data_IF_091863585893
#
_entry.id   IF_091863585893
#
_cell.length_a   1.000
_cell.length_b   1.000
_cell.length_c   1.000
_cell.angle_alpha   90.00
_cell.angle_beta   90.00
_cell.angle_gamma   90.00
#
_symmetry.space_group_name_H-M   'P 1'
#
loop_
_entity.id
_entity.type
_entity.pdbx_description
1 polymer ?
#
# COMPACT_ATOMS: atom_id res chain seq x y z
N UNK A 1 -7.81 9.03 -11.93
CA UNK A 1 -7.61 8.35 -10.12
C UNK A 1 -6.14 7.82 -10.75
N UNK A 2 -5.17 8.32 -10.10
CA UNK A 2 -4.18 7.27 -9.87
C UNK A 2 -4.31 6.06 -8.67
N UNK A 3 -3.91 5.07 -8.55
CA UNK A 3 -4.47 4.18 -8.03
C UNK A 3 -3.25 3.82 -6.92
N UNK A 4 -3.37 4.02 -5.82
CA UNK A 4 -2.05 4.41 -4.76
C UNK A 4 -1.03 2.79 -4.67
N UNK A 5 -2.31 2.00 -5.53
CA UNK A 5 -1.16 0.28 -5.78
C UNK A 5 -0.28 0.91 -6.81
N UNK A 6 -0.12 1.68 -8.02
CA UNK A 6 0.66 1.76 -9.01
C UNK A 6 1.84 2.78 -8.36
N UNK A 7 1.32 3.96 -7.11
CA UNK A 7 2.44 4.79 -6.32
C UNK A 7 3.39 3.69 -5.64
N UNK A 8 3.02 2.58 -4.41
CA UNK A 8 3.27 1.86 -4.05
C UNK A 8 4.63 1.28 -4.94
N UNK A 9 4.05 0.88 -6.31
CA UNK A 9 4.79 -0.50 -6.62
C UNK A 9 6.30 0.61 -7.57
N UNK A 10 5.87 1.56 -7.62
CA UNK A 10 6.65 2.88 -8.16
C UNK A 10 7.82 2.96 -7.05
N UNK A 11 7.43 3.31 -6.18
CA UNK A 11 8.54 3.73 -4.68
C UNK A 11 9.05 2.66 -4.42
N UNK A 12 8.36 1.21 -4.50
CA UNK A 12 9.01 -0.29 -4.34
C UNK A 12 9.96 -0.58 -5.45
N UNK A 13 9.99 0.55 -6.35
CA UNK A 13 10.67 0.01 -7.45
C UNK A 13 9.97 -1.09 -8.52
N UNK A 14 9.42 -2.03 -8.10
CA UNK A 14 8.67 -2.81 -9.05
C UNK A 14 7.56 -3.84 -8.37
N UNK A 15 6.61 -4.43 -8.58
CA UNK A 15 5.46 -5.17 -8.34
C UNK A 15 6.55 -6.13 -7.50
N UNK A 16 7.03 -7.03 -8.18
CA UNK A 16 8.19 -8.22 -7.97
C UNK A 16 8.66 -7.82 -6.69
N UNK A 17 9.43 -6.66 -6.33
CA UNK A 17 10.19 -6.34 -5.36
C UNK A 17 9.08 -6.09 -4.05
N UNK A 18 8.02 -5.36 -4.20
CA UNK A 18 6.72 -5.12 -3.47
C UNK A 18 5.90 -6.18 -2.77
N UNK A 19 6.13 -7.55 -3.85
CA UNK A 19 5.76 -8.70 -3.02
C UNK A 19 6.56 -9.60 -2.40
N UNK A 20 7.69 -9.28 -2.83
CA UNK A 20 8.57 -9.63 -1.72
C UNK A 20 9.10 -9.15 -0.51
N UNK A 21 9.20 -7.68 -0.21
CA UNK A 21 9.02 -6.87 0.81
C UNK A 21 7.76 -7.51 1.71
N UNK A 22 6.53 -7.57 0.80
CA UNK A 22 5.52 -7.90 2.00
C UNK A 22 5.60 -9.32 2.12
N UNK A 23 5.88 -10.22 1.74
CA UNK A 23 5.97 -11.90 1.47
C UNK A 23 4.81 -12.61 1.06
N UNK A 24 4.54 -11.70 -0.13
CA UNK A 24 3.52 -12.46 -0.92
C UNK A 24 3.85 -12.85 -2.23
N UNK A 25 2.72 -13.44 -2.79
CA UNK A 25 2.84 -14.21 -4.03
C UNK A 25 2.74 -12.64 -5.44
N UNK A 26 3.38 -12.69 -6.15
CA UNK A 26 3.32 -11.86 -7.09
C UNK A 26 1.73 -12.12 -7.49
N UNK A 27 0.88 -13.34 -7.75
CA UNK A 27 -0.73 -13.56 -8.09
C UNK A 27 -1.07 -12.65 -7.47
N UNK A 28 -0.91 -12.86 -5.59
CA UNK A 28 -1.64 -12.26 -5.33
C UNK A 28 -2.27 -10.57 -5.40
N UNK A 29 -1.02 -9.91 -5.84
CA UNK A 29 -0.87 -8.72 -5.83
C UNK A 29 -1.16 -8.43 -7.21
N UNK A 30 -0.90 -9.48 -8.08
CA UNK A 30 -2.42 -8.83 -9.20
C UNK A 30 -3.19 -9.51 -8.99
N UNK A 31 -4.10 -9.82 -8.21
CA UNK A 31 -5.62 -9.79 -7.82
C UNK A 31 -5.99 -8.40 -7.05
N UNK A 32 -5.30 -7.32 -6.53
CA UNK A 32 -5.56 -6.58 -5.83
C UNK A 32 -5.95 -5.40 -7.38
N UNK A 33 -7.14 -5.08 -7.12
CA UNK A 33 -7.61 -3.59 -7.82
C UNK A 33 -6.82 -2.52 -6.85
N UNK A 34 -6.99 -2.19 -5.86
CA UNK A 34 -6.71 -1.58 -5.01
C UNK A 34 -6.05 -2.41 -3.93
N UNK A 35 -5.06 -1.05 -3.39
CA UNK A 35 -4.84 -2.03 -1.88
C UNK A 35 -5.46 -2.19 -0.81
N UNK A 36 -6.03 -3.01 -0.11
CA UNK A 36 -6.31 -3.70 0.69
C UNK A 36 -6.21 -2.85 1.88
N UNK A 37 -6.98 -2.71 2.90
CA UNK A 37 -7.00 -1.96 4.12
C UNK A 37 -5.48 -2.58 4.99
N UNK A 38 -6.07 -4.03 5.39
CA UNK A 38 -5.18 -4.45 6.04
C UNK A 38 -3.69 -5.14 5.72
N UNK A 39 -3.31 -4.38 4.12
CA UNK A 39 -2.12 -4.10 3.60
C UNK A 39 -1.70 -2.95 3.95
N UNK A 40 -2.43 -1.55 3.92
CA UNK A 40 -2.07 -0.35 3.62
C UNK A 40 -1.01 -0.23 4.95
N UNK A 41 -0.98 -0.49 5.55
CA UNK A 41 -0.06 -0.37 6.69
C UNK A 41 1.14 -0.74 6.60
N UNK A 42 1.02 -2.04 6.26
CA UNK A 42 2.45 -3.22 5.86
C UNK A 42 2.87 -2.79 4.20
N UNK A 43 2.08 -1.73 3.41
CA UNK A 43 2.61 -1.20 2.65
C UNK A 43 3.60 -0.19 3.04
N UNK A 44 2.89 0.45 3.45
CA UNK A 44 3.13 2.31 3.93
C UNK A 44 4.74 2.42 4.56
N UNK A 45 4.73 0.90 5.47
CA UNK A 45 5.97 0.61 6.45
C UNK A 45 7.01 0.38 4.96
N UNK A 46 7.20 -0.74 4.38
CA UNK A 46 8.03 -0.92 3.01
C UNK A 46 8.24 0.31 1.58
N UNK A 47 6.92 0.79 1.88
CA UNK A 47 7.38 2.00 0.51
C UNK A 47 7.69 3.46 1.18
N UNK A 48 7.59 3.37 2.46
CA UNK A 48 7.13 4.86 3.14
C UNK A 48 6.41 5.64 2.77
N UNK A 49 5.85 5.23 2.11
CA UNK A 49 4.55 6.34 1.70
C UNK A 49 3.46 6.31 2.67
N UNK A 50 2.85 7.54 2.55
CA UNK A 50 1.80 7.61 3.62
C UNK A 50 0.57 6.92 2.89
N UNK A 51 -0.45 6.38 3.96
CA UNK A 51 -1.70 5.86 4.20
C UNK A 51 -2.59 6.03 3.04
N UNK A 52 -2.60 7.01 3.11
CA UNK A 52 -3.64 8.23 2.22
C UNK A 52 -3.28 8.04 1.51
N UNK A 53 -1.81 8.18 0.86
CA UNK A 53 -2.00 8.30 -1.00
C UNK A 53 -1.93 7.02 -1.49
N UNK A 54 -1.71 5.63 -0.51
CA UNK A 54 -1.82 4.86 -0.72
C UNK A 54 -2.90 3.59 -0.77
N UNK A 55 -4.26 4.41 -0.22
CA UNK A 55 -5.37 4.35 0.07
C UNK A 55 -6.38 5.46 0.23
N UNK A 56 -6.74 6.22 -0.57
CA UNK A 56 -7.71 7.29 -0.35
C UNK A 56 -8.68 7.48 0.83
N UNK A 57 -9.16 5.78 1.31
CA UNK A 57 -10.67 5.68 1.96
C UNK A 57 -9.39 5.28 3.30
N UNK A 58 -8.45 4.87 3.22
CA UNK A 58 -7.89 4.41 4.58
C UNK A 58 -7.62 6.04 5.40
N UNK A 59 -8.76 6.58 6.21
CA UNK A 59 -8.74 7.43 6.95
C UNK A 59 -8.41 7.01 8.66
N UNK A 60 -7.12 7.12 8.30
CA UNK A 60 -6.43 7.13 9.83
C UNK A 60 -7.09 8.15 10.77
N UNK A 61 -7.84 7.73 11.81
CA UNK A 61 -8.48 8.26 12.66
C UNK A 61 -7.51 8.85 13.28
N UNK A 62 -7.08 10.04 13.08
CA UNK A 62 -5.83 10.44 14.35
C UNK A 62 -6.20 11.09 15.42
N UNK A 63 -5.96 10.36 16.77
CA UNK A 63 -6.27 9.95 17.72
C UNK A 63 -6.63 12.07 18.46
N UNK A 64 -7.75 12.18 18.79
CA UNK A 64 -7.98 13.69 18.91
C UNK A 64 -7.09 14.38 20.20
N UNK A 65 -5.87 14.61 20.13
CA UNK A 65 -5.64 14.54 21.01
C UNK A 65 -6.29 16.16 22.19
N UNK A 66 -6.96 15.50 23.00
CA UNK A 66 -7.87 16.19 23.55
C UNK A 66 -6.86 16.41 25.27
#
# INVERSE_FOLDING_TARGET
>A
MENGLKKAIQAAGNKSKLARKLDLTKGYISRWDAIPLKWVKRVSEVTGLPAEQLHPDFQIVTPDRR
#
